data_IF_807851875284
#
_entry.id   IF_807851875284
#
_cell.length_a   1.000
_cell.length_b   1.000
_cell.length_c   1.000
_cell.angle_alpha   90.00
_cell.angle_beta   90.00
_cell.angle_gamma   90.00
#
_symmetry.space_group_name_H-M   'P 1'
#
loop_
_entity.id
_entity.type
_entity.pdbx_description
1 polymer ?
#
# COMPACT_ATOMS: atom_id res chain seq x y z
N UNK A 1 -18.23 -14.79 -1.06
CA UNK A 1 -19.26 -14.13 -0.45
C UNK A 1 -20.66 -14.36 -0.45
N UNK A 2 -21.21 -14.96 0.52
CA UNK A 2 -22.10 -15.50 0.95
C UNK A 2 -23.68 -14.30 0.67
N UNK A 3 -25.18 -14.70 0.63
CA UNK A 3 -26.11 -13.72 0.74
C UNK A 3 -26.26 -12.96 1.79
N UNK A 4 -25.53 -13.05 2.74
CA UNK A 4 -25.45 -12.07 4.08
C UNK A 4 -24.18 -11.38 4.04
N UNK A 5 -23.25 -11.40 3.60
CA UNK A 5 -22.51 -11.22 3.43
C UNK A 5 -22.81 -9.70 2.56
N UNK A 6 -23.21 -9.90 0.97
CA UNK A 6 -23.25 -9.05 0.01
C UNK A 6 -24.11 -7.95 0.45
N UNK A 7 -25.29 -8.15 1.65
CA UNK A 7 -26.69 -7.15 1.58
C UNK A 7 -25.69 -6.62 2.87
N UNK A 8 -25.04 -7.07 3.22
CA UNK A 8 -23.96 -6.12 4.36
C UNK A 8 -23.23 -5.19 3.89
N UNK A 9 -22.83 -5.73 2.78
CA UNK A 9 -22.05 -5.00 1.84
C UNK A 9 -22.59 -3.73 1.26
N UNK A 10 -23.69 -4.00 0.66
CA UNK A 10 -24.76 -3.04 -0.49
C UNK A 10 -25.03 -2.02 1.01
N UNK A 11 -25.74 -2.54 2.24
CA UNK A 11 -25.93 -1.73 2.99
C UNK A 11 -24.78 -0.16 3.47
N UNK A 12 -23.82 -0.93 3.78
CA UNK A 12 -22.48 0.08 3.97
C UNK A 12 -21.92 1.38 2.94
N UNK A 13 -22.18 0.49 1.69
CA UNK A 13 -21.90 1.52 0.59
C UNK A 13 -20.57 1.70 0.32
N UNK A 14 -20.28 2.38 -0.53
CA UNK A 14 -18.86 2.70 -1.04
C UNK A 14 -18.05 3.01 -0.61
N UNK A 15 -16.52 2.47 -0.36
CA UNK A 15 -15.54 2.68 0.51
C UNK A 15 -14.29 2.90 -0.28
N UNK A 16 -13.02 2.98 0.28
CA UNK A 16 -11.90 3.39 -0.41
C UNK A 16 -11.88 1.68 -1.04
N UNK A 17 -12.17 0.67 -0.62
CA UNK A 17 -12.14 -0.67 -1.31
C UNK A 17 -13.64 -1.32 -1.86
N UNK A 18 -14.32 -0.86 -1.84
CA UNK A 18 -15.77 -0.94 -2.33
C UNK A 18 -16.25 -0.29 -3.58
N UNK A 19 -17.03 -0.54 -4.28
CA UNK A 19 -17.68 0.38 -5.51
C UNK A 19 -18.82 -0.31 -6.36
N UNK A 20 -19.43 0.52 -6.80
CA UNK A 20 -20.63 -0.28 -7.46
C UNK A 20 -21.02 0.88 -8.54
N UNK A 21 -21.40 0.23 -9.66
CA UNK A 21 -21.69 0.28 -10.59
C UNK A 21 -22.85 -0.09 -11.69
N UNK A 22 -24.08 0.74 -12.04
CA UNK A 22 -24.95 0.45 -12.44
C UNK A 22 -24.85 -0.76 -13.45
N UNK A 23 -24.12 -0.19 -14.74
CA UNK A 23 -24.16 -0.95 -15.49
C UNK A 23 -25.36 -1.79 -16.41
N UNK A 24 -25.76 -1.16 -16.91
CA UNK A 24 -26.86 -1.55 -17.81
C UNK A 24 -26.64 -3.17 -18.98
N UNK A 25 -26.33 -2.85 -19.95
CA UNK A 25 -26.15 -3.84 -21.12
C UNK A 25 -24.58 -3.82 -21.29
N UNK A 26 -23.36 -3.18 -20.56
CA UNK A 26 -22.57 -2.73 -21.16
C UNK A 26 -21.80 -2.41 -19.91
N UNK A 27 -20.42 -2.40 -19.88
CA UNK A 27 -19.14 -1.51 -19.52
C UNK A 27 -18.61 -0.45 -19.52
N UNK A 28 -18.88 0.99 -18.51
CA UNK A 28 -18.73 2.07 -18.76
C UNK A 28 -16.87 2.47 -18.45
N UNK A 29 -16.41 3.01 -18.89
CA UNK A 29 -14.95 3.81 -19.30
C UNK A 29 -14.54 4.32 -17.29
N UNK A 30 -15.43 4.69 -16.65
CA UNK A 30 -15.49 4.68 -15.13
C UNK A 30 -14.58 3.47 -14.60
N UNK A 31 -15.49 1.91 -14.86
CA UNK A 31 -15.09 0.73 -14.32
C UNK A 31 -13.42 0.14 -14.36
N UNK A 32 -12.86 0.76 -15.48
CA UNK A 32 -11.76 0.36 -15.93
C UNK A 32 -10.53 1.72 -15.24
N UNK A 33 -11.40 3.12 -14.64
CA UNK A 33 -10.42 3.95 -13.66
C UNK A 33 -10.19 3.44 -12.49
N UNK A 34 -11.68 2.64 -11.93
CA UNK A 34 -11.69 2.26 -10.73
C UNK A 34 -10.52 0.90 -10.27
N UNK A 35 -10.89 0.04 -11.63
CA UNK A 35 -9.69 -1.19 -11.79
C UNK A 35 -8.19 -0.82 -11.22
N UNK A 36 -8.07 0.41 -12.43
CA UNK A 36 -6.47 0.95 -12.56
C UNK A 36 -5.94 1.51 -11.11
N UNK A 37 -7.04 2.47 -10.22
CA UNK A 37 -6.85 3.20 -9.08
C UNK A 37 -7.52 1.87 -7.69
N UNK A 38 -7.74 0.48 -8.15
CA UNK A 38 -7.65 -0.53 -7.36
C UNK A 38 -6.20 -1.30 -6.89
N UNK A 39 -5.87 -1.49 -8.14
CA UNK A 39 -4.17 -1.93 -8.76
C UNK A 39 -3.40 -1.37 -7.99
N UNK A 40 -3.33 0.14 -8.38
CA UNK A 40 -2.60 1.08 -7.55
C UNK A 40 -2.71 1.34 -6.06
N UNK A 41 -3.58 0.61 -5.93
CA UNK A 41 -3.54 1.39 -3.78
C UNK A 41 -3.84 -0.29 -3.25
N UNK A 42 -4.76 -0.27 -2.68
CA UNK A 42 -5.21 -1.29 -1.76
C UNK A 42 -6.07 -2.41 -2.02
N UNK A 43 -6.43 -2.56 -3.79
CA UNK A 43 -7.17 -3.61 -4.23
C UNK A 43 -8.68 -3.13 -3.72
N UNK A 44 -9.72 -4.15 -3.99
CA UNK A 44 -11.07 -4.05 -3.82
C UNK A 44 -11.92 -5.01 -4.84
N UNK A 45 -13.19 -4.43 -4.33
CA UNK A 45 -14.45 -6.00 -4.56
C UNK A 45 -15.31 -4.31 -6.07
N UNK A 46 -15.58 -4.40 -7.09
CA UNK A 46 -16.20 -3.93 -7.58
C UNK A 46 -17.75 -5.23 -7.95
N UNK A 47 -18.53 -4.55 -8.07
CA UNK A 47 -19.86 -4.96 -8.01
C UNK A 47 -20.55 -3.97 -9.02
N UNK A 48 -20.88 -4.69 -9.86
CA UNK A 48 -21.65 -4.04 -11.80
C UNK A 48 -23.06 -4.72 -11.43
N UNK A 49 -23.71 -3.44 -11.48
CA UNK A 49 -25.58 -3.75 -11.35
C UNK A 49 -25.87 -3.41 -9.95
N UNK A 50 -24.90 -2.90 -9.20
CA UNK A 50 -25.55 -1.87 -7.89
C UNK A 50 -25.20 -0.17 -8.25
N UNK A 51 -26.56 0.46 -7.48
CA UNK A 51 -26.01 2.22 -7.50
C UNK A 51 -25.68 2.58 -6.57
N UNK A 52 -25.12 3.59 -6.39
CA UNK A 52 -24.25 4.70 -5.53
C UNK A 52 -24.67 3.75 -3.69
N UNK A 53 -26.34 3.77 -4.25
CA UNK A 53 -27.26 3.72 -2.30
C UNK A 53 -27.09 2.54 -2.18
N UNK A 54 -26.33 1.52 -2.81
CA UNK A 54 -26.81 0.13 -2.65
C UNK A 54 -27.71 -0.64 -2.77
N UNK A 55 -28.76 0.42 -3.75
CA UNK A 55 -29.53 -0.62 -4.14
C UNK A 55 -29.10 -1.27 -5.52
N UNK A 56 -29.62 -2.74 -5.11
CA UNK A 56 -29.21 -3.80 -6.33
C UNK A 56 -30.36 -3.87 -7.85
N UNK A 57 -29.83 -2.66 -8.84
CA UNK A 57 -30.49 -2.38 -9.71
C UNK A 57 -30.07 -3.90 -10.85
N UNK A 58 -29.61 -4.50 -10.85
CA UNK A 58 -28.99 -6.14 -12.00
C UNK A 58 -28.87 -5.40 -13.09
N UNK A 59 -27.72 -6.58 -13.91
CA UNK A 59 -27.23 -6.74 -15.15
C UNK A 59 -28.41 -6.84 -15.89
N UNK A 60 -28.20 -6.74 -16.98
CA UNK A 60 -29.32 -7.96 -18.13
C UNK A 60 -28.82 -9.32 -18.31
N UNK A 61 -28.91 -10.00 -17.93
CA UNK A 61 -28.42 -11.67 -17.74
C UNK A 61 -28.34 -12.18 -18.84
N UNK A 62 -28.82 -11.72 -19.99
CA UNK A 62 -28.18 -12.34 -21.56
C UNK A 62 -26.86 -11.75 -21.37
N UNK A 63 -26.99 -10.47 -21.58
CA UNK A 63 -25.75 -9.81 -21.74
C UNK A 63 -24.31 -9.53 -20.65
N UNK A 64 -24.32 -9.95 -19.45
CA UNK A 64 -23.39 -10.46 -18.21
C UNK A 64 -22.16 -11.41 -18.83
N UNK A 65 -22.78 -12.69 -19.87
CA UNK A 65 -21.57 -13.41 -19.86
C UNK A 65 -20.80 -12.26 -20.99
N UNK A 66 -21.37 -11.59 -22.15
CA UNK A 66 -20.78 -10.71 -23.01
C UNK A 66 -20.04 -9.53 -22.23
N UNK A 67 -20.63 -8.96 -21.22
CA UNK A 67 -19.75 -7.89 -20.17
C UNK A 67 -18.29 -8.61 -19.84
N UNK A 68 -18.54 -9.95 -19.41
CA UNK A 68 -16.77 -10.33 -18.82
C UNK A 68 -16.52 -10.91 -19.81
N UNK A 69 -16.42 -11.43 -20.47
CA UNK A 69 -15.99 -11.30 -22.10
C UNK A 69 -15.25 -10.16 -22.81
N UNK A 70 -16.04 -9.06 -22.49
CA UNK A 70 -15.55 -7.93 -23.08
C UNK A 70 -14.79 -6.89 -22.08
N UNK A 71 -15.13 -6.99 -20.78
CA UNK A 71 -14.13 -6.64 -19.36
C UNK A 71 -12.61 -7.43 -20.07
N UNK A 72 -12.35 -8.81 -19.71
CA UNK A 72 -11.30 -9.31 -20.13
C UNK A 72 -10.75 -8.75 -21.10
N UNK A 73 -11.08 -8.81 -22.18
CA UNK A 73 -10.63 -8.42 -23.04
C UNK A 73 -9.73 -7.04 -23.35
N UNK A 74 -10.20 -5.82 -22.77
CA UNK A 74 -10.22 -4.16 -22.46
C UNK A 74 -8.88 -5.22 -21.04
N UNK A 75 -8.94 -5.09 -20.03
CA UNK A 75 -8.07 -5.81 -19.62
C UNK A 75 -6.29 -6.28 -19.76
N UNK A 76 -6.91 -6.97 -20.50
CA UNK A 76 -5.63 -7.30 -21.31
C UNK A 76 -4.59 -7.17 -22.27
N UNK A 77 -5.84 -5.80 -22.77
CA UNK A 77 -4.77 -5.16 -23.96
C UNK A 77 -3.99 -4.12 -23.08
N UNK A 78 -2.80 -3.94 -23.77
CA UNK A 78 -1.61 -3.46 -23.12
C UNK A 78 -2.05 -2.19 -23.23
N UNK A 79 -2.70 -1.57 -25.00
CA UNK A 79 -2.84 -0.08 -25.43
C UNK A 79 -3.83 0.83 -24.21
N UNK A 80 -4.67 -0.48 -23.75
CA UNK A 80 -5.98 0.43 -22.82
C UNK A 80 -5.49 0.13 -21.01
N UNK A 81 -5.23 -1.11 -20.63
CA UNK A 81 -4.44 -1.31 -19.17
C UNK A 81 -2.88 -1.59 -19.14
N UNK A 82 -2.14 -0.82 -18.86
CA UNK A 82 -0.50 -0.85 -18.58
C UNK A 82 -0.11 -0.85 -17.41
N UNK A 83 0.69 -1.90 -17.05
CA UNK A 83 0.85 -3.46 -17.15
C UNK A 83 -0.62 -3.78 -17.46
N UNK A 84 -0.86 -5.17 -18.16
CA UNK A 84 -1.99 -5.77 -18.29
C UNK A 84 -2.17 -7.20 -17.21
N UNK A 85 -3.20 -7.25 -16.64
CA UNK A 85 -3.76 -7.83 -15.87
C UNK A 85 -4.67 -8.92 -16.15
N UNK A 86 -4.37 -10.03 -15.22
CA UNK A 86 -5.67 -11.37 -15.16
C UNK A 86 -6.57 -11.00 -13.88
N UNK A 87 -7.94 -10.77 -14.45
CA UNK A 87 -8.88 -10.59 -13.64
C UNK A 87 -10.12 -11.88 -14.13
N UNK A 88 -11.02 -12.23 -12.71
CA UNK A 88 -11.60 -13.30 -12.75
C UNK A 88 -12.93 -12.73 -12.79
N UNK A 89 -13.73 -12.16 -13.55
CA UNK A 89 -15.17 -11.44 -12.90
C UNK A 89 -15.97 -12.65 -12.58
N UNK A 90 -16.92 -12.68 -11.67
CA UNK A 90 -17.92 -13.75 -10.91
C UNK A 90 -19.40 -13.18 -11.16
N UNK A 91 -20.08 -14.29 -12.30
CA UNK A 91 -21.56 -13.80 -12.44
C UNK A 91 -21.69 -13.98 -11.07
N UNK A 92 -22.67 -13.31 -10.29
CA UNK A 92 -23.36 -13.69 -8.95
C UNK A 92 -25.29 -13.49 -9.51
N UNK A 93 -26.10 -14.60 -8.52
CA UNK A 93 -27.44 -13.85 -8.12
C UNK A 93 -27.91 -13.58 -6.89
N UNK A 94 -27.84 -12.38 -6.39
CA UNK A 94 -28.62 -11.71 -5.76
C UNK A 94 -30.13 -10.78 -5.63
N UNK A 95 -30.78 -11.49 -4.44
CA UNK A 95 -32.64 -11.02 -4.77
C UNK A 95 -32.97 -11.17 -5.46
N UNK A 96 -32.50 -12.41 -6.61
CA UNK A 96 -33.11 -12.90 -8.19
C UNK A 96 -32.77 -11.66 -9.05
N UNK A 97 -32.11 -10.86 -9.13
CA UNK A 97 -30.76 -9.96 -9.77
C UNK A 97 -29.64 -10.44 -10.19
N UNK A 98 -29.31 -10.51 -11.81
CA UNK A 98 -27.91 -10.89 -11.93
C UNK A 98 -26.61 -9.69 -11.53
N UNK A 99 -25.58 -10.05 -11.09
CA UNK A 99 -25.13 -8.83 -11.03
C UNK A 99 -23.67 -9.83 -11.46
N UNK A 100 -22.22 -8.75 -11.59
CA UNK A 100 -20.86 -9.29 -11.89
C UNK A 100 -20.18 -8.54 -10.89
N UNK A 101 -19.11 -9.18 -9.93
CA UNK A 101 -18.70 -9.22 -8.90
C UNK A 101 -17.13 -9.55 -9.51
N UNK A 102 -16.27 -8.70 -9.04
CA UNK A 102 -14.83 -8.03 -9.91
C UNK A 102 -13.98 -7.83 -8.77
N UNK A 103 -13.33 -8.94 -8.14
CA UNK A 103 -12.28 -8.80 -6.92
C UNK A 103 -10.96 -8.35 -7.85
N UNK A 104 -10.17 -7.58 -7.35
CA UNK A 104 -9.03 -7.33 -7.15
C UNK A 104 -8.21 -6.58 -6.45
N UNK A 105 -6.76 -7.39 -6.66
CA UNK A 105 -5.85 -7.57 -5.39
C UNK A 105 -4.65 -6.45 -5.96
N UNK A 106 -4.31 -6.17 -4.72
CA UNK A 106 -3.21 -5.29 -5.49
C UNK A 106 -1.71 -5.03 -5.86
N UNK A 107 -1.91 -4.67 -7.03
CA UNK A 107 -0.78 -4.96 -7.69
C UNK A 107 0.90 -4.09 -7.06
N UNK A 108 2.28 -5.44 -7.27
CA UNK A 108 3.08 -5.05 -7.61
C UNK A 108 3.87 -3.55 -8.06
N UNK A 109 2.86 -3.56 -9.01
CA UNK A 109 3.26 -2.62 -10.87
C UNK A 109 2.29 -1.13 -10.36
N UNK A 110 2.67 -0.42 -10.86
CA UNK A 110 1.49 1.02 -10.75
C UNK A 110 0.99 0.82 -12.70
N UNK A 111 0.11 0.71 -12.50
CA UNK A 111 -1.01 0.98 -13.53
C UNK A 111 -1.48 1.80 -14.30
N UNK A 112 -1.63 2.36 -15.35
CA UNK A 112 -2.17 3.17 -16.43
C UNK A 112 -3.62 2.59 -17.56
N UNK A 113 -4.77 3.13 -17.06
CA UNK A 113 -5.53 3.14 -18.09
C UNK A 113 -5.36 4.35 -18.93
N UNK A 114 -5.75 4.02 -20.33
CA UNK A 114 -5.43 4.64 -20.92
C UNK A 114 -3.92 5.63 -21.27
N UNK A 115 -2.79 5.42 -20.63
CA UNK A 115 -1.90 6.03 -20.36
C UNK A 115 -1.95 7.10 -19.28
N UNK A 116 -3.43 6.87 -18.56
CA UNK A 116 -3.37 8.03 -17.62
C UNK A 116 -3.71 7.47 -16.11
N UNK A 117 -2.24 7.56 -15.08
CA UNK A 117 -2.46 7.25 -13.68
C UNK A 117 -3.31 7.18 -13.21
N UNK A 118 -4.18 6.39 -12.32
CA UNK A 118 -5.15 6.66 -11.42
C UNK A 118 -5.02 6.06 -10.11
N UNK A 119 -5.12 6.45 -8.92
CA UNK A 119 -5.13 6.46 -7.58
C UNK A 119 -6.34 6.49 -6.66
N UNK A 120 -6.92 5.59 -5.73
CA UNK A 120 -8.06 6.00 -5.09
C UNK A 120 -7.71 6.43 -3.90
N UNK A 121 -8.11 7.36 -3.38
CA UNK A 121 -8.61 8.34 -2.53
C UNK A 121 -10.11 8.87 -1.57
N UNK A 122 -9.87 8.02 -0.88
CA UNK A 122 -10.99 7.59 -0.21
C UNK A 122 -12.04 6.93 -1.26
N UNK A 123 -13.03 7.28 -1.38
CA UNK A 123 -13.84 6.32 -2.73
C UNK A 123 -14.05 7.10 -3.87
N UNK A 124 -12.89 8.14 -4.37
CA UNK A 124 -12.65 9.23 -5.66
C UNK A 124 -11.42 7.88 -6.28
N UNK A 125 -11.54 8.05 -7.76
CA UNK A 125 -10.54 7.39 -8.34
C UNK A 125 -10.20 9.08 -8.77
N UNK A 126 -8.74 9.41 -8.47
CA UNK A 126 -7.68 10.13 -8.57
C UNK A 126 -6.72 10.38 -10.06
N UNK A 127 -6.59 10.96 -10.74
CA UNK A 127 -6.25 11.01 -11.89
C UNK A 127 -4.62 11.77 -11.38
N UNK A 128 -3.61 10.90 -11.56
CA UNK A 128 -2.47 11.41 -10.75
C UNK A 128 -1.50 11.97 -12.49
N UNK A 129 -0.94 12.89 -12.34
CA UNK A 129 -0.07 13.48 -13.21
C UNK A 129 0.41 14.11 -12.27
N UNK A 130 1.11 14.71 -11.25
CA UNK A 130 2.36 15.06 -10.68
C UNK A 130 3.32 14.10 -10.63
N UNK A 131 4.42 14.46 -11.14
CA UNK A 131 5.76 14.11 -11.57
C UNK A 131 6.15 13.04 -9.90
N UNK A 132 6.22 13.97 -8.86
CA UNK A 132 6.33 13.64 -8.16
C UNK A 132 5.38 12.43 -7.21
N UNK A 133 4.43 12.51 -7.10
CA UNK A 133 3.51 11.71 -6.55
C UNK A 133 3.47 9.90 -7.58
N UNK A 134 3.70 10.17 -8.87
CA UNK A 134 4.24 9.26 -9.78
C UNK A 134 5.13 8.58 -9.27
N UNK A 135 6.25 9.10 -8.36
CA UNK A 135 7.38 8.89 -8.18
C UNK A 135 7.23 8.08 -7.00
N UNK A 136 6.27 8.46 -6.15
CA UNK A 136 6.27 8.01 -4.53
C UNK A 136 5.15 6.73 -4.81
N UNK A 137 4.30 6.87 -5.28
CA UNK A 137 3.66 5.05 -5.95
C UNK A 137 4.35 4.20 -6.44
N UNK A 138 5.24 4.50 -7.29
CA UNK A 138 6.82 3.41 -7.80
C UNK A 138 7.29 2.88 -6.53
N UNK A 139 7.60 3.75 -5.74
CA UNK A 139 8.60 3.64 -4.48
C UNK A 139 7.56 2.94 -3.55
N UNK A 140 6.06 3.18 -2.92
CA UNK A 140 5.20 2.64 -2.57
C UNK A 140 5.14 0.96 -2.75
N UNK A 141 5.14 0.72 -4.62
CA UNK A 141 4.52 -0.58 -5.14
C UNK A 141 6.17 -1.18 -4.84
N UNK A 142 7.23 -0.72 -4.76
CA UNK A 142 8.21 -1.97 -4.97
C UNK A 142 8.51 -2.71 -3.66
N UNK A 143 7.48 -2.34 -2.83
CA UNK A 143 7.97 -2.95 -1.07
C UNK A 143 9.08 -2.23 -0.45
N UNK A 144 10.39 -1.21 -1.06
CA UNK A 144 10.66 -0.65 -0.31
C UNK A 144 11.20 -0.41 0.63
N UNK A 145 11.26 -0.96 2.02
CA UNK A 145 11.39 -0.46 2.74
C UNK A 145 12.61 0.75 2.97
N UNK A 146 12.93 1.90 3.00
CA UNK A 146 13.84 2.96 2.40
C UNK A 146 14.09 2.62 4.13
N UNK A 147 14.31 2.26 5.03
CA UNK A 147 14.50 2.08 6.67
C UNK A 147 15.66 0.82 6.30
N UNK A 148 15.51 -0.24 5.20
CA UNK A 148 16.37 -1.26 4.72
C UNK A 148 17.64 -1.14 4.25
N UNK A 149 17.23 0.35 3.10
CA UNK A 149 18.58 0.73 2.26
C UNK A 149 19.82 0.52 3.47
N UNK A 150 21.00 0.11 2.46
CA UNK A 150 22.08 -0.42 3.40
C UNK A 150 22.60 0.60 2.76
N UNK A 151 23.80 1.28 3.78
CA UNK A 151 24.84 2.35 3.71
C UNK A 151 26.33 1.59 3.60
N UNK A 152 26.94 0.97 2.78
CA UNK A 152 28.45 0.40 3.34
C UNK A 152 29.62 1.25 3.23
N UNK A 153 29.19 2.16 3.25
CA UNK A 153 29.89 3.25 3.83
C UNK A 153 29.84 3.82 5.24
N UNK A 154 28.59 3.78 6.00
CA UNK A 154 28.15 3.74 7.60
C UNK A 154 29.37 2.69 8.34
N UNK A 155 30.19 2.90 9.04
CA UNK A 155 31.18 2.42 10.47
C UNK A 155 30.39 2.45 11.83
N UNK A 156 30.61 1.13 12.49
CA UNK A 156 30.49 1.15 13.92
C UNK A 156 30.75 2.51 14.86
N UNK A 157 31.22 3.01 13.92
CA UNK A 157 32.01 4.31 14.93
C UNK A 157 31.62 5.32 14.18
N UNK A 158 30.48 5.40 13.55
CA UNK A 158 29.60 6.31 12.98
C UNK A 158 28.01 6.51 14.07
N UNK A 159 28.12 5.87 14.83
CA UNK A 159 26.94 4.94 15.39
C UNK A 159 26.93 5.50 16.80
N UNK A 160 26.08 6.26 17.71
CA UNK A 160 26.11 6.21 19.10
C UNK A 160 25.60 4.95 19.95
N UNK A 161 27.16 4.15 20.43
CA UNK A 161 26.75 3.16 20.58
C UNK A 161 26.55 2.81 22.43
N UNK A 162 26.65 4.06 23.15
CA UNK A 162 26.57 4.67 24.48
C UNK A 162 25.06 4.54 24.23
N UNK A 163 23.42 4.73 23.36
CA UNK A 163 22.29 4.34 23.15
C UNK A 163 21.88 3.12 23.86
N UNK A 164 22.69 2.06 23.40
CA UNK A 164 22.71 0.81 23.37
C UNK A 164 22.31 0.03 24.84
N UNK A 165 22.90 0.58 26.18
CA UNK A 165 22.81 0.42 27.53
C UNK A 165 21.28 0.62 27.52
N UNK A 166 21.08 1.54 27.06
CA UNK A 166 19.43 1.81 26.90
C UNK A 166 18.75 1.10 26.31
N UNK A 167 18.78 0.59 25.23
CA UNK A 167 18.27 -0.30 24.21
C UNK A 167 17.41 -1.38 25.05
N UNK A 168 18.58 -2.37 25.35
CA UNK A 168 18.98 -2.97 26.82
C UNK A 168 17.40 -3.02 27.39
N UNK A 169 17.84 -2.16 28.21
CA UNK A 169 17.32 -2.02 29.52
C UNK A 169 15.85 -1.71 28.74
N UNK A 170 15.18 -1.42 27.92
CA UNK A 170 14.17 -1.17 27.63
C UNK A 170 13.52 -2.10 26.81
N UNK A 171 14.18 -3.47 25.76
CA UNK A 171 13.67 -4.77 25.96
C UNK A 171 13.69 -5.30 26.80
N UNK A 172 14.45 -5.37 28.14
CA UNK A 172 13.93 -6.56 29.00
C UNK A 172 12.81 -5.80 29.68
N UNK A 173 12.34 -4.58 30.04
CA UNK A 173 11.03 -4.16 30.53
C UNK A 173 10.16 -4.40 29.58
N UNK A 174 9.84 -4.40 28.55
CA UNK A 174 9.01 -4.79 27.50
C UNK A 174 8.79 -6.15 27.27
N UNK A 175 9.99 -7.65 27.26
CA UNK A 175 10.33 -7.98 27.67
C UNK A 175 9.97 -9.06 28.83
N UNK A 176 9.22 -8.50 29.94
CA UNK A 176 8.62 -9.30 30.93
C UNK A 176 9.58 -9.50 31.74
N UNK A 177 11.02 -9.20 31.92
CA UNK A 177 12.23 -8.85 32.73
C UNK A 177 13.47 -10.28 32.29
N UNK A 178 13.12 -10.52 31.23
CA UNK A 178 14.31 -11.35 30.34
C UNK A 178 14.24 -10.76 28.46
N UNK A 179 15.53 -10.64 28.03
CA UNK A 179 15.72 -10.16 26.46
C UNK A 179 16.95 -10.77 26.16
N UNK A 180 17.07 -11.73 25.35
CA UNK A 180 18.52 -12.16 24.53
C UNK A 180 19.51 -10.84 24.74
N UNK A 181 19.31 -9.78 24.20
CA UNK A 181 20.15 -8.82 24.13
C UNK A 181 21.04 -8.28 25.13
N UNK A 182 20.72 -8.77 26.49
CA UNK A 182 21.70 -8.63 27.62
C UNK A 182 22.58 -9.38 27.16
N UNK A 183 22.72 -10.32 26.87
CA UNK A 183 23.80 -11.20 26.86
C UNK A 183 24.73 -10.97 25.57
N UNK A 184 24.36 -10.49 24.43
CA UNK A 184 24.80 -10.30 23.31
C UNK A 184 25.74 -9.22 23.46
N UNK A 185 26.82 -9.08 22.25
CA UNK A 185 27.72 -7.74 22.00
C UNK A 185 27.02 -6.50 21.62
N UNK A 186 27.91 -5.78 21.42
CA UNK A 186 26.70 -4.68 20.89
C UNK A 186 26.71 -5.22 19.13
N UNK A 187 27.28 -5.69 18.44
CA UNK A 187 27.44 -5.93 17.15
C UNK A 187 26.44 -6.68 16.75
N UNK A 188 26.33 -8.03 17.77
CA UNK A 188 25.22 -8.99 18.00
C UNK A 188 23.72 -8.26 17.94
N UNK A 189 23.58 -7.12 18.69
CA UNK A 189 22.72 -6.94 19.34
C UNK A 189 22.40 -5.82 17.65
N UNK A 190 23.01 -5.49 17.16
CA UNK A 190 22.95 -4.68 16.05
C UNK A 190 22.68 -5.45 14.79
N UNK A 191 23.26 -6.88 14.49
CA UNK A 191 22.34 -7.80 13.90
C UNK A 191 21.25 -8.39 14.28
N UNK A 192 20.94 -8.68 15.14
CA UNK A 192 19.41 -9.21 16.03
C UNK A 192 18.42 -8.17 15.53
N UNK A 193 18.72 -6.95 15.80
CA UNK A 193 18.08 -5.56 15.86
C UNK A 193 17.65 -5.12 14.02
N UNK A 194 18.50 -6.21 13.31
CA UNK A 194 18.08 -6.33 11.82
C UNK A 194 18.80 -4.87 11.27
N UNK A 195 19.59 -3.89 11.96
CA UNK A 195 20.49 -2.47 11.66
C UNK A 195 21.67 -2.78 11.19
N UNK A 196 22.21 -3.95 10.96
CA UNK A 196 23.19 -4.24 9.93
C UNK A 196 23.11 -5.81 9.40
N UNK A 197 22.93 -5.71 8.15
CA UNK A 197 22.63 -6.70 7.25
C UNK A 197 23.20 -6.54 5.68
N UNK A 198 22.95 -7.96 4.90
CA UNK A 198 23.16 -8.03 3.39
C UNK A 198 22.17 -7.48 3.08
N UNK A 199 22.10 -6.31 1.69
CA UNK A 199 21.32 -6.55 0.41
C UNK A 199 21.46 -7.83 -0.35
N UNK A 200 20.47 -8.45 -0.38
CA UNK A 200 20.52 -9.56 -1.62
C UNK A 200 20.73 -9.74 -3.04
N UNK A 201 19.88 -8.67 -3.36
CA UNK A 201 20.33 -8.18 -4.70
C UNK A 201 21.70 -7.28 -4.90
N UNK A 202 22.07 -6.33 -4.33
CA UNK A 202 22.92 -5.72 -5.16
C UNK A 202 24.44 -5.99 -3.96
N UNK A 203 24.25 -7.14 -2.86
CA UNK A 203 25.47 -7.98 -2.49
C UNK A 203 25.93 -6.66 -1.36
N UNK A 204 25.25 -5.67 -1.14
CA UNK A 204 26.01 -4.12 -0.56
C UNK A 204 25.87 -4.91 0.84
N UNK A 205 26.71 -4.78 1.72
CA UNK A 205 26.66 -5.08 3.23
C UNK A 205 26.91 -3.87 4.26
N UNK A 206 26.41 -3.84 5.09
CA UNK A 206 26.36 -2.30 5.87
C UNK A 206 25.29 -2.32 6.96
N UNK A 207 25.33 -1.03 7.41
CA UNK A 207 24.30 -0.67 8.43
C UNK A 207 22.90 0.05 7.15
N UNK A 208 21.67 -0.43 8.14
CA UNK A 208 20.75 0.55 6.96
C UNK A 208 20.22 1.99 8.00
N UNK A 209 19.58 2.48 6.98
CA UNK A 209 19.16 3.50 7.42
C UNK A 209 18.61 3.55 8.58
N UNK A 210 17.36 2.60 8.91
CA UNK A 210 17.08 2.74 10.53
C UNK A 210 18.05 2.87 11.30
N UNK A 211 19.36 2.28 11.25
CA UNK A 211 20.54 2.05 12.17
C UNK A 211 21.35 3.94 11.88
N UNK A 212 21.48 4.54 10.92
CA UNK A 212 21.56 5.69 10.65
C UNK A 212 20.76 6.52 11.82
N UNK A 213 19.47 6.78 11.47
CA UNK A 213 18.41 7.09 12.06
C UNK A 213 17.90 6.94 13.40
N UNK A 214 18.62 5.80 14.06
CA UNK A 214 18.07 5.51 15.54
C UNK A 214 18.99 5.63 16.07
N UNK A 215 20.29 5.45 15.63
CA UNK A 215 21.43 5.06 16.46
C UNK A 215 23.08 6.05 16.00
N UNK A 216 22.65 6.87 14.66
CA UNK A 216 23.41 7.58 14.05
C UNK A 216 23.81 9.13 14.61
N UNK A 217 25.10 9.24 14.84
CA UNK A 217 26.13 10.66 15.16
C UNK A 217 25.05 11.76 14.48
N UNK A 218 25.08 12.95 15.36
CA UNK A 218 24.52 14.07 15.03
C UNK A 218 25.25 14.59 13.73
N UNK A 219 26.40 14.22 14.04
CA UNK A 219 27.02 15.01 12.29
C UNK A 219 26.52 13.98 10.88
N UNK A 220 26.35 12.14 11.36
CA UNK A 220 26.49 11.40 10.23
C UNK A 220 25.07 11.62 9.97
N UNK A 221 24.47 11.42 10.63
CA UNK A 221 22.92 11.44 9.84
C UNK A 221 22.43 12.43 8.88
N UNK A 222 22.68 14.35 8.81
CA UNK A 222 22.87 14.79 7.47
C UNK A 222 23.38 14.24 6.29
N UNK A 223 24.67 13.60 6.57
CA UNK A 223 25.33 13.26 5.41
C UNK A 223 24.91 12.02 4.62
N UNK A 224 24.13 11.36 5.45
CA UNK A 224 23.40 10.06 4.58
C UNK A 224 22.01 10.22 4.32
N UNK A 225 21.14 11.19 4.82
CA UNK A 225 19.83 12.11 4.66
C UNK A 225 19.72 13.74 4.93
N UNK A 226 20.46 14.73 3.81
CA UNK A 226 20.89 15.70 3.44
C UNK A 226 19.37 16.49 3.88
N UNK A 227 18.50 15.97 3.82
CA UNK A 227 16.80 16.29 4.27
C UNK A 227 16.67 16.56 5.87
N UNK A 228 17.23 15.76 6.60
CA UNK A 228 16.79 15.21 8.09
C UNK A 228 16.62 16.57 8.81
N UNK A 229 15.17 16.95 9.17
CA UNK A 229 14.95 17.77 10.36
C UNK A 229 14.04 16.96 11.48
N UNK A 230 14.59 16.84 12.33
CA UNK A 230 14.12 16.74 13.76
C UNK A 230 13.30 17.99 14.34
N UNK A 231 12.25 18.24 14.58
CA UNK A 231 11.88 19.11 14.99
C UNK A 231 10.82 18.85 16.24
N UNK A 232 10.66 18.75 17.89
CA UNK A 232 10.08 18.28 19.06
C UNK A 232 9.27 19.48 19.88
N UNK A 233 7.95 19.26 19.43
CA UNK A 233 6.85 20.48 19.58
C UNK A 233 6.31 20.06 20.99
N UNK A 234 6.76 20.20 22.34
CA UNK A 234 5.65 19.60 23.55
C UNK A 234 4.71 20.95 23.40
N UNK A 235 3.17 20.35 23.56
CA UNK A 235 1.98 20.88 23.87
C UNK A 235 1.61 20.61 25.26
N UNK A 236 1.87 21.56 25.85
CA UNK A 236 1.12 21.93 27.35
C UNK A 236 -0.73 22.26 26.90
N UNK A 237 -1.48 21.61 28.03
CA UNK A 237 -2.96 21.97 28.14
C UNK A 237 -3.07 23.47 27.92
N UNK A 238 -2.31 24.38 28.11
CA UNK A 238 -2.32 25.72 28.38
C UNK A 238 -1.55 26.26 27.42
N UNK A 239 -1.38 25.93 26.44
CA UNK A 239 -0.63 26.54 25.61
C UNK A 239 -0.97 27.26 24.65
N UNK A 240 -0.96 29.01 24.43
CA UNK A 240 -1.49 29.23 23.02
C UNK A 240 -0.68 29.14 22.31
N UNK A 241 -0.93 29.20 21.10
CA UNK A 241 0.19 29.04 19.81
C UNK A 241 0.05 30.05 19.36
N UNK A 242 1.46 30.43 19.43
CA UNK A 242 2.08 31.65 18.69
C UNK A 242 2.34 31.47 17.22
#
# INVERSE_FOLDING_TARGET
MDTNELTSVFRIGETIAVEFKRCGNGIESDVYETVCSFLNRYGGDIFLGVLDDGTVAGVAEKAAPDMVRNFISQISNPDILSPTVCLTPKIIMHEGKTLIHIHILPSAEVHSYKRVIYDRIQDADVKVTATAQIAQMYIRKQEIFTERKIYPYVSIEDLRLDLLPKLRTMAVNSGGGQHPWTAMTDEELLKSARLYGKDRVTGAEGYNLAAVMLLGRDDVIPDVVPAYLTDALLRRVDTKRY
#
